data_IF_607836097548
#
_entry.id   IF_607836097548
#
_cell.length_a   1.000
_cell.length_b   1.000
_cell.length_c   1.000
_cell.angle_alpha   90.00
_cell.angle_beta   90.00
_cell.angle_gamma   90.00
#
_symmetry.space_group_name_H-M   'P 1'
#
loop_
_entity.id
_entity.type
_entity.pdbx_description
1 polymer ?
#
# COMPACT_ATOMS: atom_id res chain seq x y z
N UNK A 1 5.70 -5.50 2.57
CA UNK A 1 5.26 -4.31 2.45
C UNK A 1 5.87 -3.56 1.81
N UNK A 2 5.40 -2.57 1.46
CA UNK A 2 6.13 -1.13 0.60
C UNK A 2 6.09 0.12 1.17
N UNK A 3 6.59 0.45 2.51
CA UNK A 3 6.33 1.72 3.13
C UNK A 3 7.07 3.43 2.59
N UNK A 4 6.25 4.16 2.83
CA UNK A 4 7.05 5.79 2.83
C UNK A 4 7.87 6.12 3.87
N UNK A 5 8.08 5.07 4.86
CA UNK A 5 8.35 5.46 5.75
C UNK A 5 9.84 5.55 5.65
N UNK A 6 10.29 6.43 6.73
CA UNK A 6 12.36 6.57 6.00
C UNK A 6 13.10 5.50 7.09
N UNK A 7 14.05 5.02 6.97
CA UNK A 7 14.92 3.72 7.39
C UNK A 7 15.23 4.32 8.74
N UNK A 8 15.68 5.36 8.90
CA UNK A 8 15.70 5.53 10.59
C UNK A 8 14.33 4.85 11.63
N UNK A 9 13.53 4.84 10.87
CA UNK A 9 11.76 4.28 11.50
C UNK A 9 11.92 2.63 11.34
N UNK A 10 12.97 1.83 10.80
CA UNK A 10 12.78 0.34 10.16
C UNK A 10 13.09 -0.66 11.05
N UNK A 11 13.39 -0.21 12.56
CA UNK A 11 13.89 -1.22 13.56
C UNK A 11 12.00 -0.48 14.26
N UNK A 12 11.74 0.07 14.64
CA UNK A 12 10.44 0.42 15.59
C UNK A 12 9.37 -0.38 14.42
N UNK A 13 9.27 -0.01 12.92
CA UNK A 13 8.39 -0.30 12.50
C UNK A 13 8.37 -1.89 11.92
N UNK A 14 9.59 -2.75 12.22
CA UNK A 14 9.36 -3.40 12.31
C UNK A 14 8.82 -4.83 13.13
N UNK A 15 9.26 -3.93 14.66
CA UNK A 15 9.40 -4.60 15.71
C UNK A 15 7.70 -4.61 16.21
N UNK A 16 6.70 -3.28 15.12
CA UNK A 16 5.55 -3.31 15.41
C UNK A 16 4.83 -4.43 14.72
N UNK A 17 5.40 -4.51 13.61
CA UNK A 17 5.21 -5.79 12.41
C UNK A 17 4.96 -6.96 13.30
N UNK A 18 6.19 -7.47 13.62
CA UNK A 18 6.44 -8.70 14.47
C UNK A 18 5.16 -9.02 15.44
N UNK A 19 4.89 -7.53 16.24
CA UNK A 19 4.73 -8.14 17.55
C UNK A 19 2.83 -8.45 17.00
N UNK A 20 2.43 -7.17 15.91
CA UNK A 20 1.12 -7.65 15.45
C UNK A 20 0.57 -8.36 14.90
N UNK A 21 1.51 -8.51 13.62
CA UNK A 21 1.02 -9.58 12.67
C UNK A 21 2.07 -10.65 12.66
N UNK A 22 2.93 -11.62 13.37
CA UNK A 22 3.87 -12.61 13.01
C UNK A 22 3.85 -13.40 12.05
N UNK A 23 4.58 -13.34 11.64
CA UNK A 23 5.07 -14.28 10.55
C UNK A 23 3.86 -13.69 9.04
N UNK A 24 3.41 -13.09 9.19
CA UNK A 24 2.10 -12.66 7.96
C UNK A 24 3.28 -12.13 6.49
N UNK A 25 4.05 -11.48 6.84
CA UNK A 25 4.83 -10.42 5.56
C UNK A 25 6.22 -11.04 5.29
N UNK A 26 6.44 -11.44 4.44
CA UNK A 26 7.91 -12.01 3.55
C UNK A 26 8.96 -10.84 3.64
N UNK A 27 8.74 -9.69 3.42
CA UNK A 27 9.58 -8.75 3.51
C UNK A 27 9.18 -6.99 3.64
N UNK A 28 9.75 -6.26 3.84
CA UNK A 28 9.50 -5.20 3.98
C UNK A 28 10.64 -3.87 3.36
N UNK A 29 9.98 -3.36 2.53
CA UNK A 29 11.03 -2.11 1.76
C UNK A 29 10.67 -0.66 2.46
N UNK A 30 11.83 0.17 2.27
CA UNK A 30 11.26 1.51 2.96
C UNK A 30 11.79 2.44 2.24
N UNK A 31 10.41 3.24 1.81
CA UNK A 31 11.01 4.05 0.43
C UNK A 31 11.50 5.41 0.46
N UNK A 32 11.70 5.66 1.86
CA UNK A 32 12.31 6.89 2.20
C UNK A 32 11.79 8.44 1.62
N UNK A 33 10.41 8.41 1.08
CA UNK A 33 9.50 9.39 0.72
C UNK A 33 10.19 10.51 1.90
N UNK A 34 9.90 11.65 0.59
CA UNK A 34 10.10 13.15 0.79
C UNK A 34 11.61 13.17 1.23
N UNK A 35 12.78 12.09 1.38
CA UNK A 35 13.70 12.39 1.13
C UNK A 35 14.80 12.85 0.21
N UNK A 36 15.81 12.88 -0.41
CA UNK A 36 16.75 12.81 -1.31
C UNK A 36 17.01 11.08 -1.91
N UNK A 37 16.80 10.46 -1.11
CA UNK A 37 16.86 8.63 -0.98
C UNK A 37 15.80 8.71 -2.10
N UNK A 38 14.85 9.05 -1.72
CA UNK A 38 13.18 8.35 -1.80
C UNK A 38 13.20 7.28 -3.29
N UNK A 39 12.99 6.11 -3.26
CA UNK A 39 12.68 5.45 -4.39
C UNK A 39 11.06 5.01 -4.21
N UNK A 40 10.90 4.67 -6.37
CA UNK A 40 9.05 4.54 -6.30
C UNK A 40 8.78 3.60 -5.65
N UNK A 41 7.63 3.66 -5.34
CA UNK A 41 7.09 2.27 -5.21
C UNK A 41 7.12 1.47 -6.20
N UNK A 42 6.37 1.77 -7.32
CA UNK A 42 6.16 1.27 -8.56
C UNK A 42 7.02 0.38 -9.04
N UNK A 43 8.71 1.24 -8.53
CA UNK A 43 9.93 0.73 -8.85
C UNK A 43 10.03 -0.86 -8.24
N UNK A 44 10.04 -0.84 -7.30
CA UNK A 44 9.92 -1.60 -6.15
C UNK A 44 9.06 -3.04 -6.35
N UNK A 45 7.80 -2.29 -6.68
CA UNK A 45 6.72 -3.65 -7.38
C UNK A 45 7.54 -3.80 -8.43
N UNK A 46 8.14 -3.19 -9.30
CA UNK A 46 8.61 -3.99 -10.58
C UNK A 46 9.73 -5.16 -10.24
N UNK A 47 11.15 -4.79 -9.42
CA UNK A 47 11.98 -4.92 -9.08
C UNK A 47 11.63 -6.52 -7.96
N UNK A 48 10.47 -6.48 -7.11
CA UNK A 48 9.82 -7.51 -6.99
C UNK A 48 9.33 -8.44 -7.37
N UNK A 49 8.63 -8.00 -8.66
CA UNK A 49 7.51 -9.01 -8.96
C UNK A 49 6.45 -8.68 -8.60
N UNK A 50 6.38 -7.82 -7.95
CA UNK A 50 4.90 -7.68 -7.11
C UNK A 50 3.62 -7.39 -8.43
N UNK A 51 2.50 -7.86 -8.44
CA UNK A 51 1.52 -7.80 -9.62
C UNK A 51 0.03 -7.28 -9.26
N UNK A 52 0.14 -6.77 -7.26
CA UNK A 52 -0.65 -6.15 -6.86
C UNK A 52 -0.47 -5.71 -5.87
N UNK A 53 -1.33 -4.18 -5.91
CA UNK A 53 -0.75 -3.53 -4.95
C UNK A 53 -1.94 -2.73 -3.93
N UNK A 54 -1.85 -2.35 -3.04
CA UNK A 54 -2.79 -2.08 -2.09
C UNK A 54 -2.34 -0.65 -1.58
N UNK A 55 -2.75 0.89 -1.29
CA UNK A 55 -2.18 1.79 -1.25
C UNK A 55 -3.58 2.67 -0.89
N UNK A 56 -3.01 3.71 -0.05
CA UNK A 56 -4.15 5.07 0.04
C UNK A 56 -3.57 6.33 -0.80
N UNK A 57 -2.47 6.32 -2.02
CA UNK A 57 -1.89 7.34 -2.23
C UNK A 57 -2.15 7.18 -4.02
N UNK A 58 -3.34 8.49 -4.09
CA UNK A 58 -3.60 8.42 -5.26
C UNK A 58 -2.37 8.47 -7.05
N UNK A 59 -1.58 9.33 -6.20
CA UNK A 59 0.08 9.60 -7.35
C UNK A 59 0.61 8.06 -7.30
N UNK A 60 0.79 7.53 -6.06
CA UNK A 60 1.50 6.22 -6.27
C UNK A 60 0.68 4.96 -7.11
N UNK A 61 -1.21 4.91 -6.58
CA UNK A 61 -1.67 4.34 -7.76
C UNK A 61 -1.54 4.37 -9.04
N UNK A 62 -1.67 5.57 -9.26
CA UNK A 62 -1.80 5.74 -10.81
C UNK A 62 -0.19 5.35 -11.46
N UNK A 63 0.57 5.50 -11.02
CA UNK A 63 1.67 5.18 -11.40
C UNK A 63 1.71 3.21 -11.50
N UNK A 64 1.43 2.73 -10.57
CA UNK A 64 1.68 1.46 -10.87
C UNK A 64 0.20 0.66 -11.41
N UNK A 65 -0.93 1.62 -11.67
CA UNK A 65 -2.16 1.29 -12.44
C UNK A 65 -1.53 1.66 -14.30
N UNK A 66 -0.74 2.60 -14.12
CA UNK A 66 0.10 2.85 -15.70
C UNK A 66 0.86 1.88 -15.72
N UNK A 67 1.35 1.11 -15.40
CA UNK A 67 2.64 0.38 -15.58
C UNK A 67 2.10 -1.38 -15.20
N UNK A 68 1.12 -1.66 -15.73
CA UNK A 68 -0.12 -2.62 -15.71
C UNK A 68 -0.26 -3.60 -14.03
N UNK A 69 -0.32 -2.86 -13.20
CA UNK A 69 0.04 -3.34 -11.63
C UNK A 69 -1.12 -3.43 -10.98
N UNK A 70 -2.25 -4.81 -10.64
CA UNK A 70 -3.32 -4.66 -10.35
C UNK A 70 -3.09 -3.30 -9.20
N UNK A 71 -4.08 -2.67 -8.88
CA UNK A 71 -4.27 -1.59 -7.47
C UNK A 71 -5.56 -1.14 -7.39
N UNK A 72 -5.13 -1.79 -5.50
CA UNK A 72 -6.22 -1.18 -4.99
C UNK A 72 -6.39 -0.16 -4.37
N UNK A 73 -6.90 0.99 -4.18
CA UNK A 73 -6.86 2.50 -3.77
C UNK A 73 -7.56 2.42 -2.08
N UNK A 74 -7.02 1.89 -1.21
CA UNK A 74 -7.47 2.56 0.18
C UNK A 74 -8.21 3.51 0.57
N UNK A 75 -9.35 3.64 0.22
CA UNK A 75 -9.61 5.06 0.23
C UNK A 75 -10.45 5.47 1.55
N UNK A 76 -10.77 4.85 2.20
CA UNK A 76 -11.28 5.14 3.69
C UNK A 76 -10.96 4.07 5.22
N UNK A 77 -11.92 4.55 5.76
CA UNK A 77 -11.42 3.50 7.05
C UNK A 77 -12.41 2.86 7.67
N UNK A 78 -13.77 2.94 7.56
CA UNK A 78 -14.59 2.48 7.85
C UNK A 78 -16.11 1.47 7.30
N UNK A 79 -15.80 1.69 5.66
CA UNK A 79 -16.91 1.11 4.88
C UNK A 79 -17.49 2.40 4.06
N UNK A 80 -17.65 3.29 4.65
CA UNK A 80 -18.25 4.48 3.99
C UNK A 80 -17.95 6.01 4.22
N UNK A 81 -16.97 6.80 4.78
CA UNK A 81 -15.96 7.75 4.75
C UNK A 81 -14.77 7.46 4.08
N UNK A 82 -14.37 8.65 3.21
CA UNK A 82 -13.32 8.59 2.38
C UNK A 82 -12.53 9.52 3.55
N UNK A 83 -10.72 9.31 3.11
CA UNK A 83 -9.32 9.67 4.05
C UNK A 83 -9.99 11.18 2.49
N UNK A 84 -9.89 12.41 3.31
CA UNK A 84 -10.00 13.72 2.83
C UNK A 84 -8.58 14.08 1.88
N UNK A 85 -7.75 13.50 1.47
CA UNK A 85 -6.74 12.91 0.48
C UNK A 85 -6.99 12.05 -0.92
N UNK A 86 -8.30 11.58 -0.61
CA UNK A 86 -8.60 10.15 -1.80
C UNK A 86 -9.43 10.26 -2.58
N UNK A 87 -9.38 10.51 -3.85
CA UNK A 87 -10.64 10.48 -4.75
C UNK A 87 -11.18 9.46 -4.99
N UNK A 88 -12.77 9.10 -5.09
CA UNK A 88 -13.51 8.15 -6.08
C UNK A 88 -12.94 7.53 -6.81
N UNK A 89 -12.62 6.24 -7.27
CA UNK A 89 -12.26 5.79 -8.39
C UNK A 89 -12.87 4.27 -8.56
N UNK A 90 -12.95 3.71 -9.45
CA UNK A 90 -13.34 2.63 -9.95
C UNK A 90 -12.80 1.21 -9.02
N UNK A 91 -11.20 1.44 -8.63
CA UNK A 91 -10.79 0.32 -7.99
C UNK A 91 -10.53 0.82 -6.09
N UNK A 92 -11.25 2.01 -5.68
CA UNK A 92 -11.19 2.49 -4.33
C UNK A 92 -12.12 1.40 -3.44
N UNK A 93 -11.60 1.39 -2.54
CA UNK A 93 -12.31 0.51 -1.24
C UNK A 93 -12.31 1.19 -0.09
N UNK A 94 -13.19 1.25 0.70
CA UNK A 94 -13.29 2.14 1.78
C UNK A 94 -13.15 1.10 3.38
N UNK A 95 -12.48 0.28 2.98
CA UNK A 95 -12.20 -0.98 4.37
C UNK A 95 -11.45 -2.53 3.82
N UNK A 96 -11.26 -2.80 4.54
CA UNK A 96 -10.00 -4.44 4.67
C UNK A 96 -11.48 -5.23 3.91
N UNK A 97 -12.64 -5.10 4.76
CA UNK A 97 -13.66 -5.99 4.42
C UNK A 97 -14.18 -5.99 3.06
N UNK A 98 -14.66 -4.50 2.63
CA UNK A 98 -15.00 -4.31 1.04
C UNK A 98 -13.83 -5.02 0.41
N UNK A 99 -12.70 -4.87 0.65
CA UNK A 99 -11.87 -5.16 -0.38
C UNK A 99 -11.93 -7.08 -0.70
N UNK A 100 -11.57 -7.42 0.58
CA UNK A 100 -11.57 -9.23 0.65
C UNK A 100 -13.29 -9.66 0.39
N UNK A 101 -14.25 -8.67 0.35
CA UNK A 101 -15.49 -9.47 -0.20
C UNK A 101 -15.62 -9.00 -1.71
N UNK A 102 -15.26 -8.07 -1.74
CA UNK A 102 -15.43 -7.76 -3.48
C UNK A 102 -14.67 -8.18 -4.75
N UNK A 103 -13.41 -9.37 -3.76
CA UNK A 103 -12.23 -9.26 -4.60
C UNK A 103 -11.88 -10.87 -4.18
N UNK A 104 -12.29 -11.51 -3.42
CA UNK A 104 -11.81 -12.10 -2.36
C UNK A 104 -12.27 -13.87 -2.34
N UNK A 105 -13.74 -13.37 -2.28
CA UNK A 105 -15.00 -13.77 -1.57
C UNK A 105 -16.00 -13.64 -3.17
N UNK A 106 -16.31 -14.86 -3.72
CA UNK A 106 -17.36 -14.84 -4.39
C UNK A 106 -18.61 -15.09 -3.91
#
# INVERSE_FOLDING_TARGET
IVTGRQRHARQVTEDWITENFPGMFDDMVFTDSFTINEISKVDVCKKLNIDTIIDDNDYQCDLCEHEGIRTFRFGGFNGVDMYPWCDRRNNTVLSWAELYRDNYIN
#
